data_IF_404120707639
#
_entry.id   IF_404120707639
#
_cell.length_a   1.000
_cell.length_b   1.000
_cell.length_c   1.000
_cell.angle_alpha   90.00
_cell.angle_beta   90.00
_cell.angle_gamma   90.00
#
_symmetry.space_group_name_H-M   'P 1'
#
loop_
_entity.id
_entity.type
_entity.pdbx_description
1 polymer ?
#
# COMPACT_ATOMS: atom_id res chain seq x y z
N UNK A 1 1.16 40.84 2.59
CA UNK A 1 1.28 41.60 3.68
C UNK A 1 0.08 40.70 4.92
N UNK A 2 0.69 39.81 5.71
CA UNK A 2 1.43 39.87 6.48
C UNK A 2 2.19 38.67 6.64
N UNK A 3 3.39 39.03 6.85
CA UNK A 3 4.89 38.02 7.05
C UNK A 3 4.51 38.01 8.63
N UNK A 4 5.28 36.58 9.58
CA UNK A 4 5.90 37.06 11.06
C UNK A 4 5.16 35.37 12.09
N UNK A 5 6.12 34.45 12.44
CA UNK A 5 6.94 34.87 12.56
C UNK A 5 7.20 33.38 13.43
N UNK A 6 7.94 32.44 13.59
CA UNK A 6 9.40 31.99 14.07
C UNK A 6 9.56 31.99 15.34
N UNK A 7 10.43 31.42 16.39
CA UNK A 7 11.99 31.18 16.58
C UNK A 7 11.72 30.38 17.77
N UNK A 8 12.94 29.81 17.99
CA UNK A 8 14.22 29.78 18.47
C UNK A 8 14.46 27.96 18.71
N UNK A 9 15.47 27.19 17.80
CA UNK A 9 17.49 27.92 18.69
C UNK A 9 17.38 27.09 19.49
N UNK A 10 18.77 26.21 20.02
CA UNK A 10 19.58 26.31 20.12
C UNK A 10 20.86 25.07 20.31
N UNK A 11 21.44 24.33 19.61
CA UNK A 11 22.78 24.11 20.03
C UNK A 11 23.23 23.80 21.63
N UNK A 12 24.33 22.32 21.10
CA UNK A 12 25.29 22.15 21.59
C UNK A 12 26.08 21.03 21.40
N UNK A 13 27.14 21.83 20.42
CA UNK A 13 28.58 21.43 19.95
C UNK A 13 29.79 21.01 21.04
N UNK A 14 29.89 19.63 20.88
CA UNK A 14 31.34 19.11 21.97
C UNK A 14 32.22 18.94 20.98
N UNK A 15 33.33 19.34 20.95
CA UNK A 15 34.73 19.05 20.10
C UNK A 15 35.56 18.36 21.67
N UNK A 16 36.33 17.45 20.68
CA UNK A 16 37.51 17.13 21.68
C UNK A 16 37.31 15.76 22.85
N UNK A 17 38.04 14.51 22.28
CA UNK A 17 39.40 14.45 22.37
C UNK A 17 40.42 13.51 21.22
N UNK A 18 41.32 14.02 20.58
CA UNK A 18 42.08 12.96 19.42
C UNK A 18 43.02 12.52 20.82
N UNK A 19 43.06 11.39 20.88
CA UNK A 19 44.30 10.63 22.07
C UNK A 19 44.56 9.26 20.72
N UNK A 20 45.31 9.16 20.15
CA UNK A 20 46.04 8.25 19.43
C UNK A 20 47.37 7.47 20.01
N UNK A 21 46.57 6.13 21.02
CA UNK A 21 47.74 5.72 21.52
C UNK A 21 47.36 3.95 21.19
N UNK A 22 48.10 3.63 20.49
CA UNK A 22 48.86 1.95 20.26
C UNK A 22 50.13 1.73 20.44
N UNK A 23 51.33 1.10 21.06
CA UNK A 23 50.97 -0.53 20.51
C UNK A 23 51.33 -1.54 21.51
N UNK A 24 50.63 -2.66 20.85
CA UNK A 24 51.06 -4.25 20.97
C UNK A 24 50.98 -5.02 22.34
N UNK A 25 50.15 -6.41 22.18
CA UNK A 25 50.79 -7.91 22.95
C UNK A 25 49.04 -8.50 22.93
N UNK A 26 48.98 -9.57 22.43
CA UNK A 26 49.19 -10.89 22.34
C UNK A 26 48.20 -11.54 23.45
N UNK A 27 47.69 -12.48 22.95
CA UNK A 27 47.56 -13.94 22.18
C UNK A 27 45.65 -13.85 22.44
N UNK A 28 44.42 -14.69 21.93
CA UNK A 28 44.46 -15.77 21.08
C UNK A 28 43.53 -15.85 20.36
N UNK A 29 43.61 -17.01 19.37
CA UNK A 29 42.89 -16.39 18.11
C UNK A 29 41.15 -16.98 17.80
N UNK A 30 40.37 -16.88 17.48
CA UNK A 30 39.61 -17.58 16.77
C UNK A 30 39.23 -16.43 15.25
N UNK A 31 39.04 -17.05 13.90
CA UNK A 31 39.39 -16.12 12.94
C UNK A 31 37.31 -16.62 12.41
N UNK A 32 37.01 -15.77 11.27
CA UNK A 32 35.95 -16.08 10.75
C UNK A 32 34.79 -16.20 11.06
N UNK A 33 33.70 -15.28 10.90
CA UNK A 33 33.65 -14.07 9.30
C UNK A 33 32.71 -13.40 9.72
N UNK A 34 32.61 -12.40 8.51
CA UNK A 34 31.89 -11.42 8.08
C UNK A 34 30.19 -12.60 7.77
N UNK A 35 29.85 -12.59 8.74
CA UNK A 35 28.30 -12.97 8.87
C UNK A 35 27.21 -12.01 7.78
N UNK A 36 27.46 -11.45 6.42
CA UNK A 36 26.35 -11.28 6.11
C UNK A 36 25.45 -11.38 5.95
N UNK A 37 24.26 -11.07 7.10
CA UNK A 37 22.91 -11.40 7.37
C UNK A 37 22.54 -10.65 6.61
N UNK A 38 22.21 -10.86 5.39
CA UNK A 38 21.23 -10.01 4.20
C UNK A 38 20.06 -9.44 5.00
N UNK A 39 20.21 -7.94 4.67
CA UNK A 39 19.05 -7.37 5.57
C UNK A 39 17.93 -8.01 5.08
N UNK A 40 17.34 -8.73 6.02
CA UNK A 40 15.44 -8.63 6.64
C UNK A 40 15.66 -7.70 6.24
N UNK A 41 14.58 -6.88 5.57
CA UNK A 41 13.78 -5.96 5.66
C UNK A 41 12.81 -6.16 6.34
N UNK A 42 13.02 -5.69 7.92
CA UNK A 42 11.82 -6.16 8.63
C UNK A 42 10.80 -5.05 7.94
N UNK A 43 9.80 -5.41 7.37
CA UNK A 43 8.60 -4.43 7.08
C UNK A 43 7.88 -4.30 8.67
N UNK A 44 8.49 -3.04 8.85
CA UNK A 44 7.68 -2.23 10.12
C UNK A 44 6.14 -2.00 9.55
N UNK A 45 5.23 -2.47 10.56
CA UNK A 45 3.56 -2.68 10.25
C UNK A 45 3.46 -1.12 10.02
N UNK A 46 2.78 -1.24 8.33
CA UNK A 46 2.64 -0.50 7.96
C UNK A 46 0.36 -0.01 8.00
N UNK A 47 0.46 1.07 8.53
CA UNK A 47 -0.72 0.93 9.51
C UNK A 47 -2.48 0.56 8.67
N UNK A 48 -2.60 -1.06 9.09
CA UNK A 48 -3.53 -1.35 8.50
C UNK A 48 -3.71 -2.68 9.89
N UNK A 49 -5.13 -2.86 10.36
CA UNK A 49 -5.17 -4.13 10.86
C UNK A 49 -4.90 -5.40 10.22
N UNK A 50 -4.26 -6.21 10.64
CA UNK A 50 -3.64 -7.56 9.72
C UNK A 50 -4.95 -8.70 10.62
N UNK A 51 -5.52 -8.14 11.43
CA UNK A 51 -6.01 -9.38 12.21
C UNK A 51 -7.68 -9.74 11.62
N UNK A 52 -7.32 -9.89 9.84
CA UNK A 52 -8.92 -10.40 8.83
C UNK A 52 -9.47 -11.55 9.43
N UNK A 53 -10.66 -11.23 10.12
CA UNK A 53 -11.77 -12.39 10.41
C UNK A 53 -12.20 -13.80 9.31
N UNK A 54 -12.27 -12.47 8.07
CA UNK A 54 -12.56 -13.38 6.86
C UNK A 54 -11.89 -12.82 5.67
N UNK A 55 -11.32 -13.69 4.39
CA UNK A 55 -11.11 -13.28 3.62
C UNK A 55 -11.90 -12.87 2.33
N UNK A 56 -12.96 -12.73 1.97
CA UNK A 56 -13.93 -12.52 0.91
C UNK A 56 -14.06 -11.45 0.11
N UNK A 57 -14.57 -11.79 -0.69
CA UNK A 57 -15.29 -10.26 -1.86
C UNK A 57 -16.43 -10.23 -1.43
N UNK A 58 -17.67 -11.31 -0.82
CA UNK A 58 -19.06 -11.20 -0.85
C UNK A 58 -19.57 -10.36 0.20
N UNK A 59 -20.02 -9.55 -0.14
CA UNK A 59 -20.64 -7.99 0.71
C UNK A 59 -21.56 -8.77 1.85
N UNK A 60 -21.64 -9.88 1.73
CA UNK A 60 -22.61 -10.61 2.91
C UNK A 60 -22.05 -10.97 4.31
N UNK A 61 -20.47 -11.41 3.72
CA UNK A 61 -19.45 -12.43 4.75
C UNK A 61 -19.14 -11.05 5.93
N UNK A 62 -19.58 -9.81 5.56
CA UNK A 62 -19.33 -8.81 6.44
C UNK A 62 -20.16 -8.05 6.74
N UNK A 63 -21.66 -9.06 6.54
CA UNK A 63 -22.75 -7.49 7.06
C UNK A 63 -23.20 -6.75 6.32
N UNK A 64 -22.47 -6.44 5.33
CA UNK A 64 -23.26 -5.68 3.96
C UNK A 64 -24.72 -5.72 3.43
N UNK A 65 -25.58 -4.82 3.83
CA UNK A 65 -26.71 -4.81 3.51
C UNK A 65 -27.16 -4.58 1.92
N UNK A 66 -28.15 -4.76 1.57
CA UNK A 66 -28.76 -4.39 0.11
C UNK A 66 -28.71 -3.42 0.13
N UNK A 67 -29.28 -2.20 0.84
CA UNK A 67 -30.10 -0.84 1.08
C UNK A 67 -28.16 -0.32 1.26
N UNK A 68 -27.25 -0.66 2.06
CA UNK A 68 -25.61 -0.02 1.49
C UNK A 68 -25.26 -0.24 0.35
N UNK A 69 -25.19 -0.94 0.06
CA UNK A 69 -24.86 -1.77 -1.93
C UNK A 69 -25.50 -0.58 -2.23
N UNK A 70 -27.02 -0.28 -2.41
CA UNK A 70 -27.80 1.08 -2.88
C UNK A 70 -27.51 2.51 -2.65
N UNK A 71 -26.29 2.54 -1.90
CA UNK A 71 -25.67 3.52 -1.84
C UNK A 71 -26.92 4.68 -0.93
N UNK A 72 -28.16 4.10 -0.04
CA UNK A 72 -29.23 4.72 0.26
C UNK A 72 -28.93 6.10 1.14
N UNK A 73 -27.90 5.72 2.06
CA UNK A 73 -27.19 6.61 2.58
C UNK A 73 -25.47 6.40 2.31
N UNK A 74 -24.59 7.39 2.02
CA UNK A 74 -23.10 7.31 1.90
C UNK A 74 -22.51 6.75 3.32
N UNK A 75 -22.21 5.57 2.82
CA UNK A 75 -21.24 4.74 4.22
C UNK A 75 -20.49 5.80 4.36
N UNK A 76 -20.01 6.01 5.68
CA UNK A 76 -18.23 6.41 5.68
C UNK A 76 -17.04 5.20 5.98
N UNK A 77 -16.69 5.06 4.68
CA UNK A 77 -15.88 4.32 4.32
C UNK A 77 -14.39 3.85 5.22
N UNK A 78 -14.44 5.67 5.92
CA UNK A 78 -12.93 5.25 6.80
C UNK A 78 -13.01 4.00 8.33
N UNK A 79 -14.45 4.15 8.51
CA UNK A 79 -14.85 2.97 9.26
C UNK A 79 -14.64 1.67 9.19
N UNK A 80 -14.40 1.44 7.63
CA UNK A 80 -14.72 -0.02 7.29
C UNK A 80 -13.56 -0.78 7.43
N UNK A 81 -13.12 -2.04 7.39
CA UNK A 81 -12.12 -2.99 7.50
C UNK A 81 -11.40 -3.35 5.72
N UNK A 82 -10.83 -3.28 5.49
CA UNK A 82 -9.84 -3.68 4.35
C UNK A 82 -11.05 -4.66 3.51
N UNK A 83 -11.67 -6.11 3.93
CA UNK A 83 -12.34 -6.64 3.10
C UNK A 83 -13.63 -6.33 3.05
N UNK A 84 -13.76 -5.79 3.77
CA UNK A 84 -15.54 -4.91 3.89
C UNK A 84 -15.23 -3.37 2.87
N UNK A 85 -14.49 -2.56 2.52
CA UNK A 85 -14.35 -2.00 1.65
C UNK A 85 -14.07 -2.42 0.32
N UNK A 86 -13.09 -3.74 0.38
CA UNK A 86 -12.88 -4.36 -1.20
C UNK A 86 -14.73 -4.93 -1.60
N UNK A 87 -15.34 -5.31 -0.79
CA UNK A 87 -16.17 -6.00 -0.86
C UNK A 87 -17.53 -5.28 -1.61
N UNK A 88 -17.38 -4.03 -0.36
CA UNK A 88 -18.14 -2.85 -0.89
C UNK A 88 -18.25 -2.33 -2.42
N UNK A 89 -16.59 -1.91 -2.80
CA UNK A 89 -16.39 -1.59 -3.80
C UNK A 89 -16.96 -2.26 -5.15
N UNK A 90 -16.21 -3.55 -4.77
CA UNK A 90 -16.96 -4.70 -5.93
C UNK A 90 -18.14 -4.95 -6.26
N UNK A 91 -18.88 -4.42 -5.80
CA UNK A 91 -20.85 -4.30 -5.64
C UNK A 91 -21.46 -3.50 -6.07
N UNK A 92 -20.53 -2.43 -5.97
CA UNK A 92 -21.69 -0.72 -6.08
C UNK A 92 -20.99 0.06 -7.06
N UNK A 93 -21.55 0.41 -7.57
CA UNK A 93 -21.42 1.80 -8.74
C UNK A 93 -21.65 3.26 -8.24
N UNK A 94 -21.33 4.27 -9.07
CA UNK A 94 -21.13 5.32 -9.01
C UNK A 94 -20.64 6.05 -7.88
N UNK A 95 -21.21 6.79 -7.22
CA UNK A 95 -20.83 7.52 -5.50
C UNK A 95 -20.14 6.98 -4.64
N UNK A 96 -21.07 5.13 -4.76
CA UNK A 96 -20.67 4.69 -3.78
C UNK A 96 -19.19 3.88 -3.98
N UNK A 97 -19.03 3.27 -5.65
CA UNK A 97 -17.27 3.04 -6.08
C UNK A 97 -16.55 4.01 -5.96
N UNK A 98 -17.32 5.25 -6.19
CA UNK A 98 -15.92 6.14 -6.29
C UNK A 98 -15.31 6.51 -4.48
N UNK A 99 -16.14 6.73 -3.86
CA UNK A 99 -16.01 6.88 -2.30
C UNK A 99 -15.33 5.93 -1.98
N UNK A 100 -15.37 4.64 -1.92
CA UNK A 100 -15.28 2.95 -1.25
C UNK A 100 -13.28 3.04 -1.82
N UNK A 101 -13.56 3.45 -3.76
CA UNK A 101 -12.01 3.71 -4.20
C UNK A 101 -10.88 4.61 -3.94
N UNK A 102 -11.34 5.83 -3.21
CA UNK A 102 -10.98 6.72 -2.95
C UNK A 102 -10.14 6.43 -1.35
N UNK A 103 -10.87 5.98 -0.72
CA UNK A 103 -9.94 5.38 0.88
C UNK A 103 -9.28 4.52 0.42
N UNK A 104 -9.59 3.16 -1.03
CA UNK A 104 -8.85 1.88 -1.09
C UNK A 104 -7.55 2.29 -1.66
N UNK A 105 -7.44 4.03 -2.28
CA UNK A 105 -6.21 4.59 -2.94
C UNK A 105 -5.59 4.80 -1.38
N UNK A 106 -6.06 5.84 -0.90
CA UNK A 106 -5.46 6.27 0.69
C UNK A 106 -4.94 5.25 1.45
N UNK A 107 -5.51 3.87 1.73
CA UNK A 107 -4.86 2.86 2.01
C UNK A 107 -4.00 2.14 1.79
N UNK A 108 -3.67 2.11 0.56
CA UNK A 108 -2.40 1.63 -0.48
C UNK A 108 -1.22 2.36 -0.11
N UNK A 109 -1.61 3.49 -0.48
CA UNK A 109 -0.50 4.57 -0.27
C UNK A 109 -0.04 4.72 1.27
N UNK A 110 -0.27 4.43 2.22
CA UNK A 110 -0.20 4.32 3.81
C UNK A 110 0.13 2.87 3.49
N UNK A 111 -0.18 1.83 4.04
CA UNK A 111 0.06 0.41 3.85
C UNK A 111 -0.43 -0.56 2.98
N UNK A 112 0.46 -0.15 1.84
CA UNK A 112 0.82 -0.65 0.47
C UNK A 112 0.84 -2.17 1.15
N UNK A 113 1.90 -2.73 1.58
CA UNK A 113 1.96 -4.29 1.94
C UNK A 113 0.91 -5.30 2.30
N UNK A 114 0.37 -4.55 3.50
CA UNK A 114 -0.95 -4.92 4.13
C UNK A 114 -1.87 -5.48 2.95
N UNK A 115 -2.20 -3.39 2.15
CA UNK A 115 -3.14 -4.39 0.90
C UNK A 115 -2.97 -5.36 -0.16
N UNK A 116 -1.48 -5.12 -0.89
CA UNK A 116 -0.55 -6.30 -1.81
C UNK A 116 -1.23 -7.68 -1.20
N UNK A 117 -0.70 -7.50 0.38
CA UNK A 117 -0.87 -8.71 0.94
C UNK A 117 -2.48 -9.35 0.49
N UNK A 118 -3.64 -8.58 1.12
CA UNK A 118 -5.19 -8.84 1.13
C UNK A 118 -5.17 -9.24 -0.16
N UNK A 119 -4.83 -8.51 -1.40
CA UNK A 119 -5.06 -8.78 -2.61
C UNK A 119 -4.85 -10.33 -3.19
N UNK A 120 -2.88 -10.44 -2.98
CA UNK A 120 -2.96 -11.70 -2.56
C UNK A 120 -3.78 -13.03 -2.40
N UNK A 121 -4.08 -12.68 -1.18
CA UNK A 121 -5.50 -13.68 -0.61
C UNK A 121 -6.73 -13.67 -0.77
N UNK A 122 -7.32 -12.64 -1.75
CA UNK A 122 -8.46 -13.13 -2.60
C UNK A 122 -7.94 -13.49 -3.81
N UNK A 123 -6.97 -13.38 -4.38
CA UNK A 123 -6.03 -14.13 -5.41
C UNK A 123 -7.64 -14.63 -7.07
N UNK A 124 -7.69 -15.49 -7.40
CA UNK A 124 -8.17 -15.23 -8.62
C UNK A 124 -10.02 -15.52 -8.40
N UNK A 125 -10.47 -14.81 -7.48
CA UNK A 125 -11.96 -14.96 -7.49
C UNK A 125 -12.64 -14.00 -8.50
N UNK A 126 -13.70 -13.99 -8.55
CA UNK A 126 -14.13 -13.44 -10.16
C UNK A 126 -15.12 -12.25 -9.17
N UNK A 127 -14.41 -10.58 -9.60
CA UNK A 127 -15.56 -9.38 -9.96
C UNK A 127 -16.23 -9.94 -10.25
N UNK A 128 -17.67 -9.42 -9.40
CA UNK A 128 -19.06 -9.13 -10.59
C UNK A 128 -19.10 -7.94 -11.41
N UNK A 129 -19.26 -8.65 -12.99
CA UNK A 129 -19.46 -7.63 -13.55
C UNK A 129 -18.51 -6.86 -13.98
N UNK A 130 -17.12 -7.79 -13.83
CA UNK A 130 -15.79 -6.38 -14.37
C UNK A 130 -15.87 -6.04 -16.48
N UNK A 131 -15.11 -5.17 -16.46
CA UNK A 131 -15.05 -4.68 -17.91
C UNK A 131 -14.93 -5.97 -19.05
N UNK A 132 -14.59 -7.44 -18.92
CA UNK A 132 -14.25 -8.12 -19.61
C UNK A 132 -15.36 -9.17 -19.29
N UNK A 133 -16.12 -9.05 -18.54
CA UNK A 133 -17.22 -10.55 -17.66
C UNK A 133 -16.05 -11.35 -17.25
N UNK A 134 -15.10 -11.63 -17.41
CA UNK A 134 -13.91 -12.50 -16.58
C UNK A 134 -13.30 -11.70 -15.63
N UNK A 135 -13.35 -10.69 -15.35
CA UNK A 135 -11.96 -10.05 -14.63
C UNK A 135 -11.82 -11.09 -13.17
N UNK A 136 -10.73 -10.76 -12.74
CA UNK A 136 -10.84 -11.15 -11.05
C UNK A 136 -11.28 -9.88 -10.16
N UNK A 137 -11.16 -9.92 -9.14
CA UNK A 137 -11.32 -8.97 -7.80
C UNK A 137 -10.27 -8.14 -8.21
N UNK A 138 -8.83 -8.92 -8.03
CA UNK A 138 -7.79 -8.08 -7.95
C UNK A 138 -7.33 -6.80 -9.49
N UNK A 139 -8.08 -7.52 -10.46
CA UNK A 139 -8.39 -7.29 -11.66
C UNK A 139 -8.71 -5.68 -11.61
N UNK A 140 -10.13 -5.86 -10.83
CA UNK A 140 -11.44 -4.25 -10.95
C UNK A 140 -9.99 -3.48 -9.77
N UNK A 141 -9.69 -3.92 -8.30
CA UNK A 141 -8.76 -3.18 -7.04
C UNK A 141 -7.56 -2.51 -8.30
N UNK A 142 -6.91 -3.45 -8.93
CA UNK A 142 -5.57 -2.52 -10.13
C UNK A 142 -6.16 -1.84 -10.28
N UNK A 143 -7.00 -1.79 -11.28
CA UNK A 143 -7.60 -0.82 -12.08
C UNK A 143 -8.46 0.81 -11.39
N UNK A 144 -8.91 0.14 -9.64
CA UNK A 144 -9.34 1.44 -9.12
C UNK A 144 -8.27 1.94 -8.31
N UNK A 145 -7.69 1.33 -7.84
CA UNK A 145 -6.43 2.16 -7.17
C UNK A 145 -5.31 3.03 -8.20
N UNK A 146 -5.14 2.15 -9.85
CA UNK A 146 -3.98 2.76 -10.54
C UNK A 146 -5.14 4.08 -11.22
N UNK A 147 -6.49 3.97 -11.12
CA UNK A 147 -6.94 5.08 -12.15
C UNK A 147 -7.56 5.93 -10.48
N UNK A 148 -7.59 5.69 -9.32
CA UNK A 148 -7.65 7.22 -8.18
C UNK A 148 -6.14 8.05 -8.96
N UNK A 149 -5.10 7.52 -8.52
CA UNK A 149 -3.72 7.83 -8.92
C UNK A 149 -3.64 9.09 -9.88
N UNK A 150 -4.22 8.57 -11.16
CA UNK A 150 -4.00 9.19 -12.26
C UNK A 150 -5.07 10.14 -12.51
N UNK A 151 -6.33 9.69 -12.04
CA UNK A 151 -8.11 10.87 -12.50
C UNK A 151 -7.95 12.14 -11.12
N UNK A 152 -7.76 11.41 -9.55
CA UNK A 152 -7.81 12.23 -8.26
C UNK A 152 -6.36 13.21 -7.99
N UNK A 153 -5.64 12.11 -8.18
CA UNK A 153 -4.06 12.78 -7.28
C UNK A 153 -3.09 13.17 -8.63
N UNK A 154 -3.26 13.33 -9.79
CA UNK A 154 -2.51 14.12 -10.75
C UNK A 154 -1.36 13.12 -10.74
N UNK A 155 -1.01 11.55 -10.99
CA UNK A 155 -0.30 10.80 -11.29
C UNK A 155 0.99 11.44 -10.40
N UNK A 156 1.07 10.22 -8.90
CA UNK A 156 2.22 10.83 -7.80
C UNK A 156 3.55 9.99 -8.25
N UNK A 157 4.51 10.84 -7.64
CA UNK A 157 5.88 10.60 -8.03
C UNK A 157 5.81 9.43 -6.38
N UNK A 158 5.22 9.34 -5.56
CA UNK A 158 5.21 8.29 -4.55
C UNK A 158 4.16 7.26 -4.52
N UNK A 159 3.61 7.28 -5.50
CA UNK A 159 2.83 6.20 -6.16
C UNK A 159 4.11 5.25 -6.79
N UNK A 160 4.86 6.13 -8.23
CA UNK A 160 5.77 5.41 -8.53
C UNK A 160 7.15 4.92 -7.50
N UNK A 161 7.29 5.38 -6.36
CA UNK A 161 8.11 5.25 -5.48
C UNK A 161 7.60 3.81 -4.39
N UNK A 162 6.92 3.74 -3.96
CA UNK A 162 5.88 2.41 -4.06
C UNK A 162 6.02 1.26 -4.67
N UNK A 163 5.31 1.42 -5.89
CA UNK A 163 5.77 0.90 -6.69
C UNK A 163 7.02 -0.44 -7.34
N UNK A 164 8.01 0.97 -7.27
CA UNK A 164 9.73 0.34 -7.44
C UNK A 164 10.60 -0.28 -5.81
N UNK A 165 9.90 0.06 -4.99
CA UNK A 165 10.12 -0.37 -3.68
C UNK A 165 9.58 -1.61 -3.37
N UNK A 166 8.65 -2.05 -4.15
CA UNK A 166 7.86 -3.16 -3.98
C UNK A 166 7.70 -4.41 -4.64
N UNK A 167 8.31 -4.05 -6.09
CA UNK A 167 9.06 -5.14 -6.94
C UNK A 167 10.29 -5.02 -6.55
N UNK A 168 11.34 -4.60 -5.97
CA UNK A 168 12.67 -4.87 -5.26
C UNK A 168 12.34 -6.06 -4.11
N UNK A 169 11.38 -5.91 -3.13
CA UNK A 169 10.91 -6.90 -2.52
C UNK A 169 10.46 -8.03 -2.85
N UNK A 170 9.57 -7.85 -3.86
CA UNK A 170 8.75 -9.20 -4.25
C UNK A 170 8.87 -9.40 -5.63
N UNK A 171 10.56 -9.69 -5.88
CA UNK A 171 10.86 -10.02 -7.70
C UNK A 171 9.97 -10.84 -8.29
N UNK A 172 9.22 -12.26 -7.43
CA UNK A 172 8.35 -12.97 -8.25
C UNK A 172 6.96 -13.36 -7.35
N UNK A 173 6.11 -14.10 -7.75
CA UNK A 173 4.83 -14.58 -7.12
C UNK A 173 3.77 -14.19 -7.33
N UNK A 174 2.97 -13.62 -6.28
CA UNK A 174 1.38 -13.77 -6.42
C UNK A 174 1.74 -11.67 -6.47
N UNK A 175 2.33 -11.96 -5.32
CA UNK A 175 2.16 -10.08 -5.52
C UNK A 175 3.45 -9.59 -6.19
N UNK A 176 4.14 -10.04 -6.88
CA UNK A 176 4.85 -9.64 -8.32
C UNK A 176 3.69 -9.05 -9.23
N UNK A 177 2.55 -10.33 -9.03
CA UNK A 177 1.88 -10.63 -10.91
C UNK A 177 1.16 -9.16 -10.15
N UNK A 178 0.38 -8.68 -8.82
CA UNK A 178 -0.03 -7.71 -8.94
C UNK A 178 0.38 -6.20 -9.01
N UNK A 179 1.74 -5.81 -8.70
CA UNK A 179 2.49 -4.95 -9.13
C UNK A 179 2.63 -4.53 -10.38
N UNK A 180 2.98 -5.76 -11.09
CA UNK A 180 2.92 -5.62 -12.30
C UNK A 180 1.82 -5.10 -13.20
N UNK A 181 0.66 -5.53 -13.00
CA UNK A 181 -0.89 -5.34 -13.27
C UNK A 181 -0.98 -4.12 -12.71
N UNK A 182 -0.74 -3.39 -11.35
CA UNK A 182 -0.90 -2.12 -11.05
C UNK A 182 -0.60 -0.69 -11.92
N UNK A 183 0.73 -1.42 -12.14
CA UNK A 183 1.87 -0.79 -13.19
C UNK A 183 1.43 -0.51 -14.54
N UNK A 184 0.63 -1.64 -15.22
CA UNK A 184 0.02 -1.52 -16.02
C UNK A 184 -1.22 -0.99 -16.64
N UNK A 185 -1.97 -0.95 -15.52
CA UNK A 185 -3.44 0.14 -15.15
C UNK A 185 -3.50 1.39 -15.06
N UNK A 186 -2.34 1.40 -14.35
CA UNK A 186 -1.88 3.01 -14.26
C UNK A 186 -1.61 3.62 -15.41
N UNK A 187 -0.36 2.97 -16.62
CA UNK A 187 0.02 3.62 -17.68
C UNK A 187 -1.32 3.76 -18.43
N UNK A 188 -2.13 2.86 -18.56
CA UNK A 188 -3.22 2.72 -19.52
C UNK A 188 -4.14 4.11 -18.70
N UNK A 189 -4.14 3.85 -17.43
CA UNK A 189 -5.22 5.60 -16.75
C UNK A 189 -4.70 6.73 -17.46
N UNK A 190 -3.28 6.94 -17.04
CA UNK A 190 -2.74 7.98 -17.83
C UNK A 190 -3.03 8.10 -19.16
N UNK A 191 -2.78 7.39 -20.26
CA UNK A 191 -3.10 7.64 -21.62
C UNK A 191 -4.81 7.66 -21.97
N UNK A 192 -5.86 7.28 -20.99
CA UNK A 192 -7.16 7.59 -20.97
C UNK A 192 -7.37 8.96 -20.48
N UNK A 193 -6.60 9.23 -19.74
CA UNK A 193 -6.78 10.84 -19.42
C UNK A 193 -5.58 12.47 -20.13
N UNK A 194 -4.86 12.11 -21.16
CA UNK A 194 -4.64 12.63 -21.70
C UNK A 194 -5.40 13.34 -23.01
#
# INVERSE_FOLDING_TARGET
>A
MKNVAAIFLAIVMCIGVSGCVSPAGSDDGSLVGEDMIGAVAIIRADFEDISWGVVSIDPKDYGITDDQLRCVSMPDFSEYILGELIAYYLYTDGAGSEGSAEVLYERFMEAPNTVLTYMALIGDQKARGGSSGNDTAVDELCRAIASADVAWHDVTDEFSEILAKYQSIYPDGRIAGILSRLEKEREAAIERNR
#
